data_IF_729977252152
#
_entry.id   IF_729977252152
#
_cell.length_a   1.000
_cell.length_b   1.000
_cell.length_c   1.000
_cell.angle_alpha   90.00
_cell.angle_beta   90.00
_cell.angle_gamma   90.00
#
_symmetry.space_group_name_H-M   'P 1'
#
loop_
_entity.id
_entity.type
_entity.pdbx_description
1 polymer ?
#
# COMPACT_ATOMS: atom_id res chain seq x y z
N UNK A 1 12.95 -19.59 -8.15
CA UNK A 1 12.00 -19.06 -6.91
C UNK A 1 11.07 -19.47 -6.84
N UNK A 2 10.60 -19.86 -5.62
CA UNK A 2 8.96 -20.66 -5.03
C UNK A 2 8.33 -19.05 -5.00
N UNK A 3 7.12 -18.55 -5.40
CA UNK A 3 5.82 -17.43 -5.32
C UNK A 3 5.56 -18.32 -3.50
N UNK A 4 5.65 -17.47 -3.20
CA UNK A 4 4.86 -17.68 -2.32
C UNK A 4 3.56 -16.41 -1.48
N UNK A 5 2.31 -16.44 -1.25
CA UNK A 5 1.44 -15.85 -0.93
C UNK A 5 1.44 -14.72 0.29
N UNK A 6 0.62 -13.53 0.42
CA UNK A 6 0.81 -13.36 1.85
C UNK A 6 0.07 -13.74 2.59
N UNK A 7 0.62 -13.98 4.11
CA UNK A 7 0.44 -13.84 4.86
C UNK A 7 -0.57 -12.98 5.65
N UNK A 8 -1.06 -12.31 5.31
CA UNK A 8 -1.91 -11.28 5.57
C UNK A 8 -3.41 -11.31 5.19
N UNK A 9 -3.71 -12.62 4.41
CA UNK A 9 -4.46 -12.73 3.79
C UNK A 9 -5.63 -13.97 5.28
N UNK A 10 -6.77 -12.91 4.95
CA UNK A 10 -8.00 -13.24 5.79
C UNK A 10 -9.04 -13.99 5.22
N UNK A 11 -9.05 -13.78 3.94
CA UNK A 11 -9.93 -14.52 3.20
C UNK A 11 -9.64 -14.69 1.81
N UNK A 12 -10.15 -15.70 1.26
CA UNK A 12 -9.58 -16.16 -0.26
C UNK A 12 -11.29 -17.37 -1.26
N UNK A 13 -10.81 -16.56 -2.52
CA UNK A 13 -11.83 -16.99 -2.99
C UNK A 13 -11.40 -16.53 -4.17
N UNK A 14 -10.82 -17.77 -4.90
CA UNK A 14 -10.06 -17.75 -6.33
C UNK A 14 -10.91 -17.44 -7.40
N UNK A 15 -10.24 -16.55 -8.48
CA UNK A 15 -10.77 -16.35 -9.74
C UNK A 15 -10.75 -17.45 -10.38
N UNK A 16 -11.85 -17.66 -11.29
CA UNK A 16 -11.06 -18.06 -12.91
C UNK A 16 -10.40 -17.26 -13.66
N UNK A 17 -10.77 -16.14 -13.52
CA UNK A 17 -10.45 -14.95 -14.65
C UNK A 17 -8.61 -14.73 -14.34
N UNK A 18 -7.47 -15.78 -15.20
CA UNK A 18 -6.69 -15.33 -14.81
C UNK A 18 -5.83 -16.24 -15.79
N UNK A 19 -4.58 -16.04 -16.03
CA UNK A 19 -3.82 -16.51 -17.17
C UNK A 19 -3.06 -17.78 -16.68
N UNK A 20 -2.97 -18.36 -15.60
CA UNK A 20 -2.14 -19.13 -15.20
C UNK A 20 -0.63 -18.74 -15.13
N UNK A 21 0.09 -19.85 -14.28
CA UNK A 21 1.48 -19.35 -14.19
C UNK A 21 1.98 -17.77 -14.99
N UNK A 22 2.59 -17.29 -13.95
CA UNK A 22 3.55 -16.27 -14.45
C UNK A 22 4.86 -16.42 -15.27
N UNK A 23 4.80 -16.01 -16.36
CA UNK A 23 6.74 -16.18 -17.56
C UNK A 23 7.73 -15.40 -16.63
N UNK A 24 7.28 -14.03 -16.23
CA UNK A 24 7.82 -13.14 -15.99
C UNK A 24 8.38 -13.16 -14.13
N UNK A 25 9.09 -12.91 -13.57
CA UNK A 25 9.54 -12.07 -12.44
C UNK A 25 8.50 -11.16 -11.54
N UNK A 26 8.45 -11.19 -10.47
CA UNK A 26 7.82 -10.33 -9.74
C UNK A 26 8.73 -8.99 -9.78
N UNK A 27 8.34 -8.09 -9.92
CA UNK A 27 8.91 -6.73 -10.07
C UNK A 27 8.04 -5.73 -10.02
N UNK A 28 6.59 -5.59 -9.92
CA UNK A 28 5.84 -4.44 -10.13
C UNK A 28 4.60 -4.52 -8.69
N UNK A 29 4.86 -3.72 -8.47
CA UNK A 29 3.57 -3.70 -7.48
C UNK A 29 1.92 -2.64 -8.47
N UNK A 30 0.70 -3.03 -8.76
CA UNK A 30 0.35 -1.75 -9.12
C UNK A 30 -1.39 -1.75 -8.21
N UNK A 31 -1.28 -0.98 -7.51
CA UNK A 31 -2.68 -0.11 -6.90
C UNK A 31 -3.62 -0.13 -7.65
N UNK A 32 -4.90 -0.42 -7.29
CA UNK A 32 -6.30 0.10 -7.85
C UNK A 32 -7.43 0.89 -7.04
N UNK A 33 -8.38 1.23 -7.58
CA UNK A 33 -9.40 2.06 -6.72
C UNK A 33 -10.82 0.86 -7.54
N UNK A 34 -11.24 0.27 -6.55
CA UNK A 34 -12.40 -0.66 -6.45
C UNK A 34 -13.89 0.22 -7.01
N UNK A 35 -13.76 1.81 -6.89
CA UNK A 35 -14.63 2.58 -6.88
C UNK A 35 -15.96 2.25 -6.15
N UNK A 36 -15.67 1.91 -4.80
CA UNK A 36 -16.68 1.64 -3.84
C UNK A 36 -16.24 0.61 -2.49
N UNK A 37 -16.78 0.68 -1.37
CA UNK A 37 -16.48 0.59 0.06
C UNK A 37 -16.81 -0.93 -0.12
N UNK A 38 -15.83 -1.49 -0.76
CA UNK A 38 -16.23 -3.42 -0.49
C UNK A 38 -16.41 -3.56 0.50
N UNK A 39 -16.30 -5.29 0.15
CA UNK A 39 -16.12 -6.17 1.40
C UNK A 39 -15.17 -7.31 0.77
N UNK A 40 -14.20 -8.29 1.37
CA UNK A 40 -13.51 -8.72 1.01
C UNK A 40 -14.31 -9.85 0.08
N UNK A 41 -15.18 -10.20 0.95
CA UNK A 41 -16.01 -11.24 0.02
C UNK A 41 -17.01 -11.03 -1.23
N UNK A 42 -17.49 -9.30 -1.06
CA UNK A 42 -18.39 -8.98 -2.01
C UNK A 42 -17.47 -8.96 -3.48
N UNK A 43 -15.65 -8.29 -3.24
CA UNK A 43 -15.08 -8.25 -4.15
C UNK A 43 -14.76 -9.99 -4.52
N UNK A 44 -14.44 -11.17 -4.06
CA UNK A 44 -14.46 -12.22 -4.56
C UNK A 44 -15.54 -12.90 -4.99
N UNK A 45 -16.87 -12.56 -4.63
CA UNK A 45 -17.82 -12.57 -5.25
C UNK A 45 -18.00 -12.39 -6.80
N UNK A 46 -17.71 -11.37 -6.98
CA UNK A 46 -17.53 -10.53 -8.12
C UNK A 46 -16.30 -11.17 -9.24
N UNK A 47 -15.20 -11.53 -8.84
CA UNK A 47 -14.19 -12.00 -9.88
C UNK A 47 -14.38 -13.64 -9.46
N UNK A 48 -15.13 -14.29 -8.72
CA UNK A 48 -15.63 -15.48 -9.02
C UNK A 48 -16.21 -15.85 -10.32
N UNK A 49 -16.77 -14.63 -11.29
CA UNK A 49 -18.02 -14.59 -12.30
C UNK A 49 -16.80 -14.81 -13.63
N UNK A 50 -16.95 -16.11 -14.28
CA UNK A 50 -16.39 -15.63 -15.44
C UNK A 50 -16.44 -14.85 -16.60
N UNK A 51 -17.99 -14.03 -16.46
CA UNK A 51 -18.35 -12.89 -17.17
C UNK A 51 -17.84 -11.62 -17.34
N UNK A 52 -16.97 -11.13 -15.26
CA UNK A 52 -16.32 -10.12 -15.00
C UNK A 52 -14.91 -10.07 -16.15
N UNK A 53 -14.33 -10.99 -16.74
CA UNK A 53 -13.39 -10.86 -17.03
C UNK A 53 -12.17 -9.78 -16.64
N UNK A 54 -12.50 -9.90 -15.47
CA UNK A 54 -11.14 -9.44 -14.59
C UNK A 54 -10.77 -10.14 -13.37
N UNK A 55 -9.90 -9.78 -12.77
CA UNK A 55 -9.06 -10.55 -11.76
C UNK A 55 -7.94 -9.33 -10.71
N UNK A 56 -7.39 -9.39 -9.59
CA UNK A 56 -6.40 -9.47 -8.72
C UNK A 56 -5.60 -10.06 -8.21
N UNK A 57 -4.57 -10.06 -7.71
CA UNK A 57 -3.70 -10.98 -6.80
C UNK A 57 -4.60 -10.69 -5.30
N UNK A 58 -4.71 -9.39 -5.04
CA UNK A 58 -5.01 -9.23 -3.59
C UNK A 58 -5.71 -7.99 -4.20
N UNK A 59 -7.07 -7.72 -2.42
CA UNK A 59 -7.73 -6.98 -2.55
C UNK A 59 -8.27 -6.23 -1.14
N UNK A 60 -8.55 -5.10 -0.66
CA UNK A 60 -8.11 -4.62 0.75
C UNK A 60 -9.64 -4.41 0.77
N UNK A 61 -10.54 -4.42 1.77
CA UNK A 61 -11.62 -4.27 1.69
C UNK A 61 -11.89 -2.68 2.53
N UNK A 62 -13.01 -2.14 2.77
CA UNK A 62 -13.46 -0.95 3.54
C UNK A 62 -12.67 -1.15 4.64
N UNK A 63 -12.48 -2.02 5.57
CA UNK A 63 -12.06 -2.37 7.02
C UNK A 63 -10.34 -2.64 6.95
N UNK A 64 -10.36 -2.67 5.79
CA UNK A 64 -8.06 -2.94 5.85
C UNK A 64 -8.06 -4.52 6.14
N UNK A 65 -9.14 -5.30 5.70
CA UNK A 65 -8.93 -6.99 5.13
C UNK A 65 -8.29 -7.10 4.22
N UNK A 66 -7.72 -7.85 4.34
CA UNK A 66 -6.45 -8.69 2.87
C UNK A 66 -7.57 -9.82 2.26
N UNK A 67 -8.20 -9.52 1.18
CA UNK A 67 -8.38 -10.84 0.09
C UNK A 67 -7.56 -11.23 -0.75
N UNK A 68 -7.61 -12.30 -1.22
CA UNK A 68 -6.91 -12.82 -1.94
C UNK A 68 -7.94 -13.61 -2.83
N UNK A 69 -7.47 -13.43 -4.94
CA UNK A 69 -8.34 -13.69 -5.78
C UNK A 69 -7.41 -14.57 -6.57
N UNK A 70 -6.21 -13.86 -7.10
CA UNK A 70 -5.47 -14.73 -7.41
C UNK A 70 -4.14 -14.90 -7.04
N UNK A 71 -3.51 -16.44 -6.52
CA UNK A 71 -2.34 -16.50 -6.05
C UNK A 71 -1.10 -15.65 -6.91
N UNK A 72 -0.03 -15.46 -6.01
CA UNK A 72 1.05 -14.57 -6.75
C UNK A 72 2.01 -15.11 -7.99
N UNK A 73 1.32 -16.89 -7.91
CA UNK A 73 2.35 -17.23 -8.91
C UNK A 73 1.50 -17.19 -9.92
N UNK A 74 0.65 -16.82 -10.31
CA UNK A 74 -0.63 -17.00 -11.68
C UNK A 74 -0.68 -15.32 -12.00
N UNK A 75 -0.51 -14.99 -13.62
CA UNK A 75 -1.17 -14.12 -13.53
C UNK A 75 -2.08 -13.16 -13.70
N UNK A 76 -2.80 -12.54 -12.63
CA UNK A 76 -4.43 -11.30 -12.99
C UNK A 76 -4.52 -11.03 -14.00
N UNK A 77 -5.85 -10.33 -14.18
CA UNK A 77 -6.38 -9.62 -15.31
C UNK A 77 -6.87 -8.39 -14.86
N UNK A 78 -6.29 -7.18 -14.18
CA UNK A 78 -6.28 -6.12 -13.91
C UNK A 78 -6.02 -5.06 -14.28
N UNK A 79 -4.75 -5.13 -14.72
CA UNK A 79 -4.51 -3.15 -15.31
C UNK A 79 -4.63 -3.12 -17.03
N UNK A 80 -5.32 -4.42 -17.41
CA UNK A 80 -5.03 -4.10 -19.22
C UNK A 80 -4.17 -4.09 -19.91
N UNK A 81 -2.99 -4.60 -19.38
CA UNK A 81 -1.43 -5.40 -20.00
C UNK A 81 -1.43 -6.26 -19.48
N UNK A 82 -1.38 -7.00 -20.43
CA UNK A 82 -0.71 -8.20 -20.42
C UNK A 82 0.97 -8.23 -19.82
N UNK A 83 1.57 -7.35 -20.64
CA UNK A 83 3.33 -7.43 -20.29
C UNK A 83 3.04 -6.52 -18.97
N UNK A 84 2.24 -5.44 -17.96
CA UNK A 84 2.52 -5.40 -16.84
C UNK A 84 1.74 -6.54 -15.73
N UNK A 85 0.66 -7.22 -15.91
CA UNK A 85 -0.16 -8.21 -14.93
C UNK A 85 1.02 -9.42 -14.83
N UNK A 86 1.56 -9.75 -15.87
CA UNK A 86 3.00 -10.95 -16.01
C UNK A 86 3.79 -10.29 -14.09
N UNK A 87 3.95 -9.39 -14.56
CA UNK A 87 5.46 -8.63 -13.40
C UNK A 87 4.71 -8.04 -12.12
N UNK A 88 3.31 -7.92 -12.48
CA UNK A 88 2.72 -7.03 -11.52
C UNK A 88 1.81 -7.49 -9.88
N UNK A 89 1.85 -7.45 -9.28
CA UNK A 89 1.18 -7.70 -7.94
C UNK A 89 0.16 -7.14 -8.16
N UNK A 90 -0.97 -6.97 -8.62
CA UNK A 90 -2.27 -6.08 -8.59
C UNK A 90 -2.74 -6.08 -7.09
N UNK A 91 -3.51 -5.18 -7.15
CA UNK A 91 -4.23 -5.11 -5.92
C UNK A 91 -5.26 -3.93 -5.92
N UNK A 92 -6.44 -4.38 -5.68
CA UNK A 92 -7.73 -3.65 -5.62
C UNK A 92 -8.56 -3.46 -4.09
N UNK A 93 -7.82 -1.79 -4.45
CA UNK A 93 -8.53 -1.24 -3.02
C UNK A 93 -9.73 -0.74 -2.90
N UNK A 94 -10.36 -0.70 -1.92
CA UNK A 94 -11.60 -0.02 -1.24
C UNK A 94 -11.84 1.38 -1.40
N UNK A 95 -12.38 2.19 -2.05
CA UNK A 95 -12.26 3.52 -2.34
C UNK A 95 -13.59 4.32 -2.29
N UNK A 96 -13.59 5.98 -2.12
CA UNK A 96 -14.95 6.05 -2.69
C UNK A 96 -15.37 6.25 -4.23
N UNK A 97 -16.86 6.17 -4.26
CA UNK A 97 -17.47 5.53 -5.41
C UNK A 97 -16.93 7.22 -6.60
N UNK A 98 -16.89 8.44 -5.85
CA UNK A 98 -16.59 9.40 -7.11
C UNK A 98 -15.20 10.11 -7.19
N UNK A 99 -14.56 10.65 -8.16
CA UNK A 99 -13.11 11.50 -7.87
C UNK A 99 -13.38 12.60 -6.47
N UNK A 100 -12.17 12.19 -5.87
CA UNK A 100 -10.72 12.13 -6.14
C UNK A 100 -10.53 10.40 -5.88
N UNK A 101 -11.80 9.19 -5.66
CA UNK A 101 -11.78 7.87 -5.14
C UNK A 101 -10.78 7.40 -4.03
N UNK A 102 -10.98 8.47 -2.40
CA UNK A 102 -10.47 8.32 -1.85
C UNK A 102 -10.32 7.17 -1.15
N UNK A 103 -9.28 6.23 -0.46
CA UNK A 103 -8.91 5.33 0.20
C UNK A 103 -9.20 6.11 1.87
N UNK A 104 -9.95 4.98 2.16
CA UNK A 104 -10.27 5.32 4.20
C UNK A 104 -8.60 4.99 4.89
N UNK A 105 -8.32 5.60 5.89
CA UNK A 105 -6.66 5.86 6.19
C UNK A 105 -6.63 4.06 6.46
N UNK A 106 -7.63 3.49 6.41
CA UNK A 106 -7.19 1.98 7.19
C UNK A 106 -6.93 1.46 5.95
N UNK A 107 -7.37 1.42 5.04
CA UNK A 107 -7.24 0.59 3.69
C UNK A 107 -5.71 1.51 3.62
N UNK A 108 -5.69 2.50 3.11
CA UNK A 108 -4.17 3.21 2.58
C UNK A 108 -2.96 2.52 3.65
N UNK A 109 -3.39 2.53 5.26
CA UNK A 109 -2.37 2.11 6.20
C UNK A 109 -2.10 0.11 5.94
N UNK A 110 -2.97 -0.55 5.31
CA UNK A 110 -2.95 -1.99 4.70
C UNK A 110 -2.25 -1.85 3.57
N UNK A 111 -2.28 -1.25 2.56
CA UNK A 111 -1.71 -1.28 1.18
C UNK A 111 -0.39 -0.82 1.49
N UNK A 112 0.16 -0.09 2.56
CA UNK A 112 1.34 0.26 2.81
C UNK A 112 2.33 -1.22 3.02
N UNK A 113 1.74 -1.61 4.22
CA UNK A 113 2.20 -3.18 4.80
C UNK A 113 1.87 -4.54 3.97
N UNK A 114 1.17 -4.35 3.04
CA UNK A 114 0.97 -5.13 1.89
C UNK A 114 1.77 -5.05 0.85
N UNK A 115 2.01 -4.20 0.47
CA UNK A 115 3.75 -3.47 -0.07
C UNK A 115 5.06 -4.42 0.48
N UNK A 116 4.84 -3.50 1.83
CA UNK A 116 6.34 -3.94 2.54
C UNK A 116 6.27 -5.34 2.38
N UNK A 117 5.22 -6.41 2.93
CA UNK A 117 5.27 -7.83 2.66
C UNK A 117 5.87 -8.74 1.34
N UNK A 118 5.07 -7.89 0.20
CA UNK A 118 5.23 -8.31 -1.01
C UNK A 118 6.86 -8.08 -1.39
N UNK A 119 7.16 -6.73 -1.34
CA UNK A 119 8.60 -6.39 -1.45
C UNK A 119 9.61 -7.56 -0.43
N UNK A 120 9.68 -7.97 0.87
CA UNK A 120 10.46 -8.80 1.44
C UNK A 120 10.50 -10.27 0.86
N UNK A 121 9.15 -10.49 0.58
CA UNK A 121 8.84 -12.37 -0.51
C UNK A 121 9.83 -12.27 -1.34
N UNK A 122 10.14 -11.15 -2.27
CA UNK A 122 10.40 -10.64 -3.38
C UNK A 122 11.61 -10.30 -3.52
N UNK A 123 12.21 -10.49 -2.41
CA UNK A 123 13.81 -9.96 -1.96
C UNK A 123 13.91 -8.78 -2.44
N UNK A 124 12.87 -7.76 -2.38
CA UNK A 124 13.00 -6.30 -2.56
C UNK A 124 13.27 -5.58 -1.33
N UNK A 125 14.19 -4.70 -1.81
CA UNK A 125 14.43 -3.45 -0.65
C UNK A 125 14.20 -2.06 -0.81
N UNK A 126 13.65 -1.80 -1.77
CA UNK A 126 13.45 -0.49 -2.57
C UNK A 126 11.74 -0.50 -3.46
N UNK A 127 10.88 0.33 -2.87
CA UNK A 127 9.65 0.41 -3.98
C UNK A 127 10.06 1.84 -4.66
N UNK A 128 9.86 1.90 -5.84
CA UNK A 128 9.74 3.24 -6.59
C UNK A 128 8.79 3.63 -7.29
N UNK A 129 8.49 4.62 -7.59
CA UNK A 129 7.85 5.48 -8.01
C UNK A 129 8.27 6.96 -9.06
N UNK A 130 8.61 6.22 -10.21
CA UNK A 130 8.71 7.91 -11.01
C UNK A 130 8.29 8.89 -11.19
N UNK A 131 6.54 8.69 -11.04
CA UNK A 131 5.52 9.59 -11.50
C UNK A 131 5.33 10.05 -13.37
N UNK A 132 6.35 9.06 -14.16
CA UNK A 132 6.54 9.00 -15.52
C UNK A 132 5.72 8.14 -15.72
N UNK A 133 5.30 7.86 -16.97
CA UNK A 133 4.61 6.60 -17.51
C UNK A 133 6.28 6.02 -18.40
N UNK A 134 6.78 6.41 -19.09
CA UNK A 134 7.63 6.19 -19.72
C UNK A 134 8.82 6.17 -19.49
N UNK A 135 9.43 6.74 -18.53
CA UNK A 135 10.64 6.41 -17.59
C UNK A 135 10.28 5.08 -16.73
N UNK A 136 9.36 4.71 -16.30
CA UNK A 136 8.95 4.22 -15.87
C UNK A 136 8.78 2.22 -16.69
N UNK A 137 8.08 2.70 -17.72
CA UNK A 137 8.08 1.42 -18.72
C UNK A 137 9.39 0.91 -19.66
N UNK A 138 10.41 1.99 -19.32
CA UNK A 138 11.68 1.89 -20.25
C UNK A 138 12.45 1.34 -18.87
N UNK A 139 12.26 1.69 -17.75
CA UNK A 139 13.40 1.18 -16.74
C UNK A 139 13.70 -0.33 -16.48
N UNK A 140 14.54 -0.63 -16.16
CA UNK A 140 15.01 -2.41 -15.99
C UNK A 140 15.59 -2.34 -14.75
N UNK A 141 14.65 -2.64 -13.38
CA UNK A 141 14.95 -2.93 -12.38
C UNK A 141 15.80 -3.62 -11.91
N UNK A 142 16.46 -3.12 -10.82
CA UNK A 142 17.93 -3.75 -10.58
C UNK A 142 17.11 -4.79 -9.71
N UNK A 143 18.16 -5.90 -9.07
CA UNK A 143 17.36 -7.16 -8.20
C UNK A 143 16.77 -6.79 -6.81
N UNK A 144 16.96 -5.29 -6.25
CA UNK A 144 16.81 -5.59 -5.51
C UNK A 144 15.40 -4.17 -5.24
N UNK A 145 14.51 -4.20 -6.52
CA UNK A 145 13.92 -3.05 -6.48
C UNK A 145 12.60 -3.49 -6.81
N UNK A 146 11.53 -2.82 -6.69
CA UNK A 146 10.12 -2.97 -7.27
C UNK A 146 9.36 -1.75 -7.72
N UNK A 147 8.88 -2.02 -8.44
CA UNK A 147 8.23 -0.68 -9.05
C UNK A 147 6.78 -0.33 -9.52
N UNK A 148 6.41 0.96 -8.76
CA UNK A 148 4.82 1.08 -8.89
C UNK A 148 4.65 1.81 -10.28
N UNK A 149 3.47 0.49 -11.05
CA UNK A 149 2.44 1.13 -11.70
C UNK A 149 1.21 1.70 -12.05
N UNK A 150 0.66 2.07 -12.64
CA UNK A 150 -0.68 2.28 -12.47
C UNK A 150 -1.83 2.69 -13.57
N UNK A 151 -2.99 1.77 -13.03
CA UNK A 151 -4.00 1.43 -14.65
C UNK A 151 -4.08 2.28 -15.33
N UNK A 152 -3.92 3.85 -15.15
CA UNK A 152 -4.70 4.70 -16.20
C UNK A 152 -3.22 4.69 -17.11
N UNK A 153 -2.26 4.23 -16.97
CA UNK A 153 -1.01 4.19 -18.09
C UNK A 153 -1.34 3.42 -19.08
N UNK A 154 -2.39 2.39 -19.17
CA UNK A 154 -2.13 1.28 -20.36
C UNK A 154 -3.77 1.15 -20.68
N UNK A 155 -4.48 1.90 -20.25
CA UNK A 155 -6.08 1.98 -20.17
C UNK A 155 -6.49 4.04 -20.19
N UNK A 156 -7.78 3.87 -20.76
CA UNK A 156 -8.57 5.02 -20.59
C UNK A 156 -9.14 5.12 -19.35
N UNK A 157 -8.57 4.94 -18.11
CA UNK A 157 -9.33 4.65 -17.35
C UNK A 157 -8.97 5.71 -16.09
N UNK A 158 -9.59 6.68 -15.14
CA UNK A 158 -9.25 7.22 -13.89
C UNK A 158 -8.52 6.68 -12.76
N UNK A 159 -8.31 5.13 -12.78
CA UNK A 159 -7.74 4.22 -11.86
C UNK A 159 -6.28 4.40 -11.76
N UNK A 160 -5.65 4.65 -10.53
CA UNK A 160 -6.46 4.23 -9.41
C UNK A 160 -6.90 5.62 -8.56
N UNK A 161 -7.45 6.34 -9.54
CA UNK A 161 -7.78 8.07 -8.74
C UNK A 161 -7.09 8.46 -8.37
N UNK A 162 -7.33 10.12 -8.66
CA UNK A 162 -6.46 10.95 -8.33
C UNK A 162 -5.84 11.44 -6.39
N UNK A 163 -6.74 10.57 -5.78
CA UNK A 163 -6.24 11.16 -4.50
C UNK A 163 -5.02 9.60 -4.37
N UNK A 164 -5.40 8.39 -4.93
CA UNK A 164 -4.00 7.51 -4.73
C UNK A 164 -2.91 8.19 -5.52
N UNK A 165 -3.22 8.97 -6.97
CA UNK A 165 -1.94 8.78 -7.67
C UNK A 165 -1.10 9.89 -6.82
N UNK A 166 -1.42 10.98 -6.36
CA UNK A 166 -0.94 12.04 -5.67
C UNK A 166 -0.29 11.35 -4.58
N UNK A 167 -0.63 10.39 -4.09
CA UNK A 167 -0.02 9.65 -2.95
C UNK A 167 1.10 8.29 -3.50
N UNK A 168 1.15 8.21 -4.65
CA UNK A 168 2.14 7.19 -5.20
C UNK A 168 3.78 7.10 -4.80
N UNK A 169 3.99 8.46 -4.34
CA UNK A 169 5.44 8.79 -4.19
C UNK A 169 5.75 8.56 -2.60
N UNK A 170 4.71 8.80 -2.02
CA UNK A 170 4.59 8.68 -0.59
C UNK A 170 4.46 7.43 -0.29
N UNK A 171 3.69 6.62 -0.75
CA UNK A 171 3.32 4.85 -0.71
C UNK A 171 5.27 4.10 -1.21
N UNK A 172 5.76 4.56 -1.86
CA UNK A 172 7.22 4.23 -2.43
C UNK A 172 8.18 5.05 -1.06
N UNK A 173 7.75 5.69 -0.90
CA UNK A 173 9.10 6.06 0.23
C UNK A 173 8.74 5.48 1.56
N UNK A 174 7.54 5.71 2.29
CA UNK A 174 7.50 5.05 3.42
C UNK A 174 7.44 3.34 3.50
N UNK A 175 7.50 2.76 2.38
CA UNK A 175 7.69 0.93 2.20
C UNK A 175 8.98 0.91 2.31
N UNK A 176 9.82 1.83 1.15
CA UNK A 176 11.42 1.51 1.12
C UNK A 176 12.00 1.69 2.45
N UNK A 177 11.68 3.12 3.06
CA UNK A 177 11.86 3.30 4.99
C UNK A 177 11.76 1.79 5.93
N UNK A 178 10.44 1.24 5.17
CA UNK A 178 10.53 0.26 6.70
C UNK A 178 11.25 -1.40 6.10
N UNK A 179 11.54 -0.84 4.65
CA UNK A 179 12.38 -2.02 4.09
C UNK A 179 13.95 -2.13 4.78
N UNK A 180 14.36 -0.62 4.79
CA UNK A 180 15.58 -0.58 4.89
C UNK A 180 15.95 -0.35 6.33
N UNK A 181 15.18 0.38 7.72
CA UNK A 181 14.69 -0.34 8.86
C UNK A 181 15.22 -1.07 9.10
N UNK A 182 14.92 -2.33 8.81
CA UNK A 182 14.78 -3.65 9.05
C UNK A 182 15.81 -4.51 8.64
N UNK A 183 17.18 -3.64 8.33
CA UNK A 183 18.60 -3.94 7.66
C UNK A 183 19.37 -3.12 8.76
N UNK A 184 18.99 -2.59 9.30
CA UNK A 184 20.48 -2.03 11.02
C UNK A 184 20.09 -2.61 11.88
N UNK A 185 20.48 -3.81 11.80
CA UNK A 185 21.25 -4.56 13.55
C UNK A 185 22.20 -4.38 13.19
N UNK A 186 22.77 -2.94 13.58
CA UNK A 186 24.36 -2.22 13.52
C UNK A 186 24.57 -1.11 13.45
N UNK A 187 24.45 -0.22 14.18
CA UNK A 187 25.13 0.51 14.51
C UNK A 187 24.54 2.62 14.53
N UNK A 188 24.28 2.58 15.77
CA UNK A 188 23.54 3.66 16.79
C UNK A 188 23.71 5.34 16.09
N UNK A 189 22.34 5.12 15.06
CA UNK A 189 21.72 7.07 15.39
C UNK A 189 20.58 6.55 15.91
N UNK A 190 20.32 7.01 17.26
CA UNK A 190 19.32 6.91 18.12
C UNK A 190 18.79 8.37 17.98
N UNK A 191 17.40 8.11 16.71
CA UNK A 191 16.84 9.20 17.18
C UNK A 191 15.60 8.45 18.64
N UNK A 192 16.33 9.07 19.60
CA UNK A 192 14.96 8.71 20.84
C UNK A 192 13.89 9.01 20.38
N UNK A 193 12.85 7.74 20.31
CA UNK A 193 11.61 8.12 19.99
C UNK A 193 11.31 8.36 21.50
N UNK A 194 10.34 9.21 21.82
CA UNK A 194 10.24 9.46 23.45
C UNK A 194 9.28 8.31 23.74
N UNK A 195 9.93 7.30 24.80
CA UNK A 195 9.34 6.36 25.09
C UNK A 195 7.70 6.83 25.60
N UNK A 196 6.81 5.90 25.46
CA UNK A 196 5.16 6.04 26.12
C UNK A 196 5.89 6.54 27.60
N UNK A 197 6.59 5.41 28.22
CA UNK A 197 6.44 5.68 29.97
C UNK A 197 7.49 7.15 30.08
N UNK A 198 7.69 7.90 29.42
CA UNK A 198 8.14 9.26 29.68
C UNK A 198 7.11 10.32 29.41
N UNK A 199 5.87 9.84 29.09
CA UNK A 199 4.54 10.91 28.77
C UNK A 199 3.81 10.49 30.34
N UNK A 200 3.63 9.27 30.78
CA UNK A 200 3.09 8.66 31.87
C UNK A 200 3.04 9.59 33.06
N UNK A 201 1.87 9.79 33.11
CA UNK A 201 1.94 10.85 35.01
C UNK A 201 2.07 12.05 34.42
N UNK A 202 2.07 13.12 33.26
CA UNK A 202 2.00 13.99 33.15
C UNK A 202 1.08 14.54 33.06
N UNK A 203 1.20 16.19 32.97
CA UNK A 203 -0.37 17.24 33.06
C UNK A 203 -0.55 17.56 31.83
N UNK A 204 -1.93 17.58 31.54
CA UNK A 204 -1.96 17.96 29.73
C UNK A 204 -1.10 19.03 29.42
N UNK A 205 -0.59 19.85 29.79
CA UNK A 205 -0.10 21.28 29.54
C UNK A 205 1.49 20.49 29.07
N UNK A 206 2.01 19.58 30.31
CA UNK A 206 3.93 19.49 30.12
C UNK A 206 3.84 18.24 29.17
N UNK A 207 2.74 17.29 28.53
CA UNK A 207 2.37 16.42 27.46
C UNK A 207 2.55 17.01 26.56
N UNK A 208 1.85 18.45 26.35
CA UNK A 208 1.88 18.68 24.96
C UNK A 208 3.22 19.83 24.68
N UNK A 209 3.40 20.41 25.68
CA UNK A 209 4.50 21.01 25.88
C UNK A 209 6.26 20.01 25.13
N UNK A 210 5.99 18.37 25.75
CA UNK A 210 7.20 17.69 25.09
C UNK A 210 6.96 17.62 23.88
N UNK A 211 5.67 17.18 23.69
CA UNK A 211 5.94 16.72 22.06
C UNK A 211 5.25 17.48 21.41
N UNK A 212 4.89 18.79 21.33
CA UNK A 212 4.05 19.95 20.25
C UNK A 212 5.31 20.41 19.35
N UNK A 213 6.60 20.48 19.83
CA UNK A 213 7.50 20.49 18.75
C UNK A 213 7.43 19.16 17.52
N UNK A 214 7.10 17.90 17.71
CA UNK A 214 7.31 16.60 17.26
C UNK A 214 6.28 17.06 15.55
N UNK A 215 4.71 17.59 16.54
CA UNK A 215 3.75 17.69 15.72
C UNK A 215 4.28 18.74 14.74
N UNK A 216 4.93 19.82 15.04
CA UNK A 216 5.16 20.91 14.30
C UNK A 216 6.28 20.87 13.24
N UNK A 217 7.18 19.64 14.07
CA UNK A 217 8.45 19.12 12.76
C UNK A 217 7.66 18.52 11.56
N UNK A 218 6.52 17.15 11.76
CA UNK A 218 5.94 16.84 11.34
C UNK A 218 4.87 17.76 10.32
N UNK A 219 4.15 18.73 10.62
CA UNK A 219 3.90 19.87 9.83
C UNK A 219 4.20 19.73 9.10
N UNK A 220 5.49 20.41 8.90
CA UNK A 220 6.33 20.72 7.54
C UNK A 220 6.76 19.88 6.80
N UNK A 221 6.50 18.28 7.12
CA UNK A 221 6.70 17.47 6.32
C UNK A 221 5.12 16.71 5.68
N UNK A 222 4.45 16.86 6.39
CA UNK A 222 3.16 15.81 6.23
C UNK A 222 1.77 16.80 5.59
N UNK A 223 2.27 18.35 5.75
CA UNK A 223 0.81 19.45 5.43
C UNK A 223 0.12 19.44 6.59
N UNK A 224 -0.20 18.15 7.43
CA UNK A 224 -1.14 18.39 8.28
C UNK A 224 -0.84 19.20 9.52
N UNK A 225 -2.08 20.13 9.67
CA UNK A 225 -2.02 21.08 10.83
C UNK A 225 -1.20 20.02 12.56
N UNK A 226 -0.18 20.80 13.35
CA UNK A 226 0.55 20.38 14.13
C UNK A 226 -1.26 19.87 15.52
N UNK A 227 -1.86 21.07 15.52
CA UNK A 227 -3.02 20.99 16.68
C UNK A 227 -4.09 19.75 16.02
N UNK A 228 -4.24 19.30 14.79
CA UNK A 228 -4.85 18.27 14.51
C UNK A 228 -4.36 16.89 14.98
N UNK A 229 -2.92 16.54 14.48
CA UNK A 229 -2.18 15.68 14.74
C UNK A 229 -2.16 15.63 16.32
N UNK A 230 -1.88 16.53 16.95
CA UNK A 230 -1.61 16.52 18.08
C UNK A 230 -2.83 16.40 19.39
N UNK A 231 -3.85 17.05 18.68
CA UNK A 231 -5.82 16.17 19.31
C UNK A 231 -5.78 15.35 18.98
N UNK A 232 -5.83 14.59 18.55
CA UNK A 232 -5.88 13.39 17.50
C UNK A 232 -4.82 12.61 18.47
N UNK A 233 -3.26 12.36 18.79
CA UNK A 233 -2.69 12.04 20.03
C UNK A 233 -3.44 11.96 21.28
N UNK A 234 -3.82 13.13 22.26
CA UNK A 234 -4.49 13.20 23.19
C UNK A 234 -5.69 12.77 23.22
N UNK A 235 -6.59 12.58 22.07
CA UNK A 235 -7.70 11.70 22.52
C UNK A 235 -7.53 9.80 22.28
N UNK A 236 -6.59 9.59 21.57
CA UNK A 236 -6.49 7.96 21.51
C UNK A 236 -5.71 7.57 22.64
N UNK A 237 -4.81 8.75 23.17
CA UNK A 237 -4.01 7.92 24.60
C UNK A 237 -4.58 8.26 25.90
N UNK A 238 -5.98 8.88 25.40
CA UNK A 238 -7.03 8.62 26.68
C UNK A 238 -5.78 9.52 27.94
N UNK A 239 -5.09 10.65 27.51
CA UNK A 239 -4.36 11.06 28.39
C UNK A 239 -2.85 10.60 29.03
N UNK A 240 -2.68 9.17 28.72
CA UNK A 240 -1.93 7.92 29.40
C UNK A 240 -2.25 7.38 29.89
#
# INVERSE_FOLDING_TARGET
MGYTNSPMVVYTKLSPNHSGQRTMAIDRITPHCVVGQCTAEGLGDWFAKTSTQASSNYGIDKDGRVGMYVEEKNRSWCSSSNANDQRAITIECASDTSEPYAFRDVVYQTLIKLCIDICKRNGKNKLIWFGDKDKTLNYSPKSGEMILTVHRWFANKSCPGNWMYARMGDLAEQVTKALQGSTDSGSGSTAKGTQASALKNLSEADAIKKVGALFTADQKKSGILASVSLAQFILESGYG
#
